data_IF_617319052557
#
_entry.id   IF_617319052557
#
_cell.length_a   1.000
_cell.length_b   1.000
_cell.length_c   1.000
_cell.angle_alpha   90.00
_cell.angle_beta   90.00
_cell.angle_gamma   90.00
#
_symmetry.space_group_name_H-M   'P 1'
#
loop_
_entity.id
_entity.type
_entity.pdbx_description
1 polymer ?
#
# COMPACT_ATOMS: atom_id res chain seq x y z
N UNK A 1 0.71 1.80 -19.60
CA UNK A 1 -0.29 1.37 -18.83
C UNK A 1 0.13 0.98 -17.68
N UNK A 2 -0.44 1.33 -16.52
CA UNK A 2 -0.14 1.55 -15.36
C UNK A 2 -1.02 -0.06 -14.60
N UNK A 3 -0.25 -0.91 -14.11
CA UNK A 3 -1.50 -2.30 -13.39
C UNK A 3 -1.30 -2.10 -11.93
N UNK A 4 -2.13 -2.50 -11.41
CA UNK A 4 -2.20 -2.58 -9.96
C UNK A 4 -1.15 -3.48 -9.33
N UNK A 5 -0.57 -4.62 -10.36
CA UNK A 5 0.77 -5.54 -9.50
C UNK A 5 2.14 -4.62 -9.92
N UNK A 6 2.21 -3.37 -10.94
CA UNK A 6 3.28 -2.11 -10.90
C UNK A 6 3.53 -1.35 -9.94
N UNK A 7 2.35 -1.63 -8.75
CA UNK A 7 2.67 -0.73 -7.71
C UNK A 7 2.79 -1.10 -6.36
N UNK A 8 2.06 -2.82 -6.26
CA UNK A 8 2.56 -3.72 -5.41
C UNK A 8 3.69 -4.49 -5.67
N UNK A 9 4.05 -4.28 -6.72
CA UNK A 9 5.80 -5.32 -6.69
C UNK A 9 6.86 -3.70 -6.34
N UNK A 10 6.73 -2.64 -6.61
CA UNK A 10 7.57 -1.71 -6.23
C UNK A 10 7.07 -1.44 -4.89
N UNK A 11 6.28 -1.82 -4.06
CA UNK A 11 5.68 -1.55 -2.78
C UNK A 11 7.15 -2.90 -1.83
N UNK A 12 6.88 -4.32 -2.47
CA UNK A 12 7.33 -5.39 -2.05
C UNK A 12 8.90 -5.06 -2.71
N UNK A 13 8.95 -4.52 -3.10
CA UNK A 13 10.95 -4.76 -3.33
C UNK A 13 11.43 -3.34 -2.85
N UNK A 14 10.31 -2.22 -2.05
CA UNK A 14 11.69 -0.88 -2.07
C UNK A 14 10.68 -0.40 -0.42
N UNK A 15 9.89 -0.79 0.01
CA UNK A 15 9.31 -0.23 1.20
C UNK A 15 8.91 -1.64 2.10
N UNK A 16 9.29 -2.74 2.03
CA UNK A 16 10.07 -3.66 3.03
C UNK A 16 9.71 -4.79 3.07
N UNK A 17 10.26 -5.47 3.77
CA UNK A 17 11.32 -7.07 3.98
C UNK A 17 10.36 -7.41 5.12
N UNK A 18 9.29 -8.41 4.19
CA UNK A 18 8.82 -9.62 5.35
C UNK A 18 8.46 -11.29 4.67
N UNK A 19 9.32 -11.99 5.69
CA UNK A 19 9.26 -13.13 5.54
C UNK A 19 8.02 -13.73 4.73
N UNK A 20 6.77 -13.62 5.50
CA UNK A 20 5.35 -14.31 5.00
C UNK A 20 4.75 -13.76 3.86
N UNK A 21 5.26 -12.76 3.68
CA UNK A 21 5.21 -11.92 2.48
C UNK A 21 5.95 -12.79 1.13
N UNK A 22 7.19 -12.99 1.63
CA UNK A 22 7.99 -13.55 0.26
C UNK A 22 7.71 -15.49 0.32
N UNK A 23 7.00 -15.60 1.49
CA UNK A 23 6.98 -16.96 1.17
C UNK A 23 5.46 -16.90 0.79
N UNK A 24 4.37 -16.05 0.72
CA UNK A 24 3.04 -16.16 0.16
C UNK A 24 3.32 -15.87 -1.24
N UNK A 25 4.27 -14.80 -1.87
CA UNK A 25 4.30 -14.59 -3.60
C UNK A 25 5.18 -15.71 -3.79
N UNK A 26 6.06 -16.70 -3.04
CA UNK A 26 6.62 -17.95 -3.81
C UNK A 26 5.22 -19.15 -4.16
N UNK A 27 4.66 -19.34 -2.73
CA UNK A 27 3.36 -20.20 -2.55
C UNK A 27 1.99 -20.08 -3.65
N UNK A 28 1.78 -19.29 -3.48
CA UNK A 28 0.82 -18.59 -4.69
C UNK A 28 0.98 -16.89 -4.49
N UNK A 29 1.43 -16.73 -5.91
CA UNK A 29 1.76 -15.56 -6.27
C UNK A 29 0.05 -14.10 -6.01
N UNK A 30 -0.88 -15.57 -6.98
CA UNK A 30 -2.16 -14.66 -6.82
C UNK A 30 -2.69 -14.06 -5.30
N UNK A 31 -2.48 -14.87 -4.98
CA UNK A 31 -2.94 -14.80 -3.41
C UNK A 31 -2.39 -13.58 -2.80
N UNK A 32 -0.84 -13.11 -2.80
CA UNK A 32 0.07 -12.20 -3.04
C UNK A 32 -0.36 -10.74 -3.11
N UNK A 33 -1.03 -10.96 -4.23
CA UNK A 33 -1.88 -9.47 -4.94
C UNK A 33 -3.44 -9.45 -4.59
N UNK A 34 -3.26 -9.96 -4.42
CA UNK A 34 -5.28 -10.24 -3.96
C UNK A 34 -5.28 -9.89 -2.52
N UNK A 35 -4.62 -10.11 -1.96
CA UNK A 35 -4.26 -9.75 -1.10
C UNK A 35 -3.80 -7.88 0.37
N UNK A 36 -2.71 -7.60 -1.48
CA UNK A 36 -2.01 -6.32 -0.71
C UNK A 36 -3.07 -5.35 -2.12
N UNK A 37 -3.16 -6.13 -2.83
CA UNK A 37 -4.75 -5.63 -3.27
C UNK A 37 -5.44 -4.86 -2.63
N UNK A 38 -6.12 -5.57 -1.54
CA UNK A 38 -7.17 -4.31 -1.24
C UNK A 38 -6.41 -3.71 -0.22
N UNK A 39 -5.06 -3.43 0.30
CA UNK A 39 -4.32 -2.00 1.05
C UNK A 39 -4.23 -1.46 -0.29
N UNK A 40 -4.17 -1.46 -1.43
CA UNK A 40 -3.90 -0.99 -2.55
C UNK A 40 -5.57 0.36 -3.02
N UNK A 41 -6.46 -0.44 -2.37
CA UNK A 41 -8.05 -0.17 -3.16
C UNK A 41 -8.13 1.24 -1.93
N UNK A 42 -7.65 0.96 -0.75
CA UNK A 42 -7.97 2.06 0.15
C UNK A 42 -6.61 3.36 0.20
N UNK A 43 -5.77 2.80 -0.41
CA UNK A 43 -4.68 3.52 -0.76
C UNK A 43 -5.70 4.56 -1.80
N UNK A 44 -5.69 4.37 -2.72
CA UNK A 44 -6.48 5.35 -3.53
C UNK A 44 -6.98 5.99 -3.31
N UNK A 45 -8.04 5.87 -1.95
CA UNK A 45 -9.26 6.59 -1.52
C UNK A 45 -8.35 7.18 -0.40
N UNK A 46 -7.16 7.43 -0.28
CA UNK A 46 -6.58 7.86 1.13
C UNK A 46 -5.71 9.39 0.39
N UNK A 47 -5.63 8.58 -1.25
CA UNK A 47 -4.72 9.85 -1.85
C UNK A 47 -5.71 11.34 -2.07
N UNK A 48 -6.43 11.60 -1.43
CA UNK A 48 -7.50 12.59 -1.59
C UNK A 48 -7.15 14.24 -2.50
N UNK A 49 -5.65 14.02 -2.53
CA UNK A 49 -4.76 15.27 -3.29
C UNK A 49 -4.69 14.35 -4.57
N UNK A 50 -4.89 14.05 -5.06
CA UNK A 50 -4.83 13.44 -6.49
C UNK A 50 -5.61 14.45 -7.11
N UNK A 51 -4.58 14.87 -8.51
CA UNK A 51 -5.65 16.17 -8.92
C UNK A 51 -5.29 15.03 -11.35
N UNK A 52 -4.87 13.93 -10.73
CA UNK A 52 -5.28 12.55 -11.63
C UNK A 52 -6.51 11.96 -11.24
N UNK A 53 -7.05 11.62 -12.42
CA UNK A 53 -7.97 10.32 -11.91
C UNK A 53 -7.75 8.93 -11.54
N UNK A 54 -7.70 8.21 -10.34
CA UNK A 54 -7.44 7.10 -9.99
C UNK A 54 -8.25 6.24 -10.15
N UNK A 55 -9.51 6.12 -11.59
CA UNK A 55 -10.40 5.23 -11.58
C UNK A 55 -9.62 4.48 -12.64
N UNK A 56 -9.75 2.96 -12.12
CA UNK A 56 -9.59 1.69 -12.75
C UNK A 56 -11.00 0.60 -12.99
N UNK A 57 -9.99 -0.23 -13.94
CA UNK A 57 -11.03 -1.35 -14.36
C UNK A 57 -10.43 -2.77 -14.15
N UNK A 58 -11.05 -4.08 -14.75
CA UNK A 58 -10.36 -4.95 -14.48
C UNK A 58 -10.87 -5.50 -16.29
N UNK A 59 -9.67 -6.11 -16.53
CA UNK A 59 -9.51 -6.58 -17.52
C UNK A 59 -9.05 -7.85 -17.49
N UNK A 60 -9.54 -9.09 -18.59
CA UNK A 60 -9.42 -10.42 -17.94
C UNK A 60 -8.82 -10.82 -19.59
N UNK A 61 -7.65 -11.41 -19.89
CA UNK A 61 -7.03 -11.62 -20.98
C UNK A 61 -6.68 -13.56 -20.54
N UNK A 62 -6.62 -14.44 -21.64
CA UNK A 62 -6.23 -15.89 -21.71
C UNK A 62 -4.79 -16.17 -21.81
N UNK A 63 -3.94 -16.50 -21.07
CA UNK A 63 -2.37 -16.94 -21.26
C UNK A 63 -2.68 -18.45 -21.37
N UNK A 64 -1.56 -18.90 -22.10
CA UNK A 64 -1.18 -20.09 -21.88
C UNK A 64 0.30 -20.04 -21.03
N UNK A 65 -0.28 -21.24 -19.30
CA UNK A 65 0.10 -21.71 -18.17
C UNK A 65 0.21 -23.03 -18.41
N UNK A 66 1.89 -23.51 -18.35
CA UNK A 66 1.78 -25.07 -18.33
C UNK A 66 0.94 -26.01 -19.34
N UNK A 67 0.71 -25.81 -20.40
CA UNK A 67 0.05 -26.31 -21.72
C UNK A 67 -1.58 -26.05 -21.16
N UNK A 68 -1.60 -24.92 -20.12
CA UNK A 68 -3.17 -24.71 -20.16
C UNK A 68 -3.85 -23.49 -20.60
N UNK A 69 -4.61 -23.01 -21.14
CA UNK A 69 -5.33 -22.07 -21.25
C UNK A 69 -6.04 -21.11 -19.59
N UNK A 70 -5.49 -20.23 -19.22
CA UNK A 70 -5.45 -19.84 -17.82
C UNK A 70 -6.07 -18.16 -18.39
N UNK A 71 -7.53 -18.33 -17.70
CA UNK A 71 -7.89 -16.17 -17.85
C UNK A 71 -7.00 -15.50 -16.38
N UNK A 72 -6.65 -15.00 -16.88
CA UNK A 72 -5.91 -13.86 -15.94
C UNK A 72 -6.65 -12.76 -15.56
N UNK A 73 -6.74 -12.15 -14.36
CA UNK A 73 -7.40 -10.80 -14.28
C UNK A 73 -6.55 -10.20 -13.90
N UNK A 74 -6.44 -8.90 -14.31
CA UNK A 74 -5.27 -7.77 -13.73
C UNK A 74 -6.47 -6.46 -13.48
N UNK A 75 -6.06 -5.52 -12.69
CA UNK A 75 -6.69 -4.16 -12.44
C UNK A 75 -5.89 -3.59 -12.99
N UNK A 76 -6.25 -2.62 -13.60
CA UNK A 76 -5.74 -1.56 -14.65
C UNK A 76 -6.13 -0.06 -14.51
N UNK A 77 -5.75 1.18 -14.16
CA UNK A 77 -5.63 2.46 -14.34
C UNK A 77 -5.81 2.55 -15.40
N UNK A 78 -6.92 3.63 -15.52
CA UNK A 78 -7.92 3.61 -16.97
C UNK A 78 -6.89 5.32 -17.23
N UNK A 79 -6.21 5.66 -16.53
CA UNK A 79 -5.17 7.25 -17.04
C UNK A 79 -3.76 6.62 -16.73
N UNK A 80 -2.36 7.06 -17.47
CA UNK A 80 -0.88 6.45 -17.02
C UNK A 80 -0.94 7.36 -15.70
N UNK A 81 -0.42 6.65 -14.76
CA UNK A 81 0.05 7.22 -13.80
C UNK A 81 1.63 7.75 -13.59
N UNK A 82 1.74 8.87 -12.99
CA UNK A 82 3.21 9.67 -13.14
C UNK A 82 4.12 8.37 -11.99
N UNK A 83 5.63 8.56 -11.66
CA UNK A 83 6.37 7.94 -10.75
C UNK A 83 5.99 8.49 -9.35
N UNK A 84 5.45 9.81 -9.33
CA UNK A 84 4.79 10.01 -7.95
C UNK A 84 4.17 9.89 -7.67
N UNK A 85 2.54 9.92 -8.18
CA UNK A 85 1.47 9.42 -8.33
C UNK A 85 1.29 7.59 -7.68
N UNK A 86 2.18 6.99 -8.35
CA UNK A 86 2.94 5.29 -8.31
C UNK A 86 3.88 5.31 -6.53
N UNK A 87 4.05 6.30 -6.43
CA UNK A 87 4.85 6.37 -4.98
C UNK A 87 4.16 6.79 -4.02
N UNK A 88 3.13 7.62 -4.22
CA UNK A 88 2.14 8.29 -3.15
C UNK A 88 1.42 6.53 -2.55
N UNK A 89 0.94 6.14 -3.83
CA UNK A 89 -0.43 4.84 -3.66
C UNK A 89 0.59 3.62 -2.94
N UNK A 90 1.91 3.87 -3.33
CA UNK A 90 2.61 2.69 -2.71
C UNK A 90 3.18 2.85 -0.89
N UNK A 91 3.45 4.17 -0.72
CA UNK A 91 3.40 4.54 0.46
C UNK A 91 1.80 4.31 1.19
N UNK A 92 0.92 3.99 0.77
CA UNK A 92 -0.44 4.18 1.14
C UNK A 92 -0.61 2.46 1.42
N UNK A 93 -0.23 1.59 0.64
CA UNK A 93 0.00 0.06 0.69
C UNK A 93 0.80 -0.53 2.27
N UNK A 94 1.60 0.55 2.09
CA UNK A 94 2.86 -0.14 2.94
C UNK A 94 2.68 0.45 3.98
N UNK A 95 1.78 1.69 4.25
CA UNK A 95 0.90 2.28 5.68
C UNK A 95 -0.13 0.80 6.30
N UNK A 96 -1.09 0.59 5.43
CA UNK A 96 -1.92 -0.48 5.15
C UNK A 96 -1.76 -2.01 6.25
N UNK A 97 -0.57 -2.34 5.32
CA UNK A 97 0.07 -3.14 5.96
C UNK A 97 0.90 -3.16 7.25
N UNK A 98 1.35 -2.11 7.13
CA UNK A 98 1.95 -2.19 9.08
C UNK A 98 1.07 -2.12 10.05
N UNK A 99 -0.27 -1.48 9.90
CA UNK A 99 -1.43 -1.84 10.68
C UNK A 99 -1.72 -2.38 11.04
N UNK A 100 -2.05 -3.51 9.57
CA UNK A 100 -2.18 -5.27 10.67
C UNK A 100 -1.66 -5.52 10.95
N UNK A 101 -0.14 -5.70 10.64
CA UNK A 101 0.87 -6.00 11.57
C UNK A 101 0.77 -5.83 12.91
N UNK A 102 0.81 -4.07 13.02
CA UNK A 102 0.36 -4.04 14.51
C UNK A 102 -0.69 -4.19 14.78
N UNK A 103 -2.11 -4.35 14.79
CA UNK A 103 -3.02 -5.15 15.30
C UNK A 103 -2.80 -6.46 15.31
N UNK A 104 -1.77 -7.30 15.04
CA UNK A 104 -1.81 -9.17 14.96
C UNK A 104 -0.91 -8.70 16.23
N UNK A 105 0.24 -8.21 16.34
CA UNK A 105 0.87 -7.93 17.39
C UNK A 105 0.10 -7.60 19.05
N UNK A 106 -0.91 -6.60 18.71
CA UNK A 106 -1.84 -6.20 19.89
C UNK A 106 -2.46 -7.28 20.34
N UNK A 107 -3.27 -7.91 19.48
CA UNK A 107 -4.41 -9.18 19.48
C UNK A 107 -3.40 -10.43 20.22
N UNK A 108 -2.07 -10.89 19.35
CA UNK A 108 -1.32 -11.59 20.71
C UNK A 108 -0.85 -11.38 21.91
N UNK A 109 -0.88 -9.84 22.50
CA UNK A 109 -0.29 -9.91 23.55
C UNK A 109 -1.55 -10.13 24.62
N UNK A 110 -2.97 -9.53 24.33
CA UNK A 110 -3.85 -9.92 24.72
C UNK A 110 -4.40 -11.53 25.24
N UNK A 111 -3.40 -12.41 24.69
CA UNK A 111 -3.52 -13.64 24.83
C UNK A 111 -2.69 -14.49 25.72
N UNK A 112 -1.15 -13.53 26.22
CA UNK A 112 -0.24 -13.54 27.15
C UNK A 112 -0.47 -13.49 28.43
N UNK A 113 -0.99 -14.03 29.56
CA UNK A 113 -0.99 -13.42 30.80
C UNK A 113 0.50 -13.19 31.53
N UNK A 114 0.44 -11.91 31.89
CA UNK A 114 1.29 -11.59 32.86
C UNK A 114 2.45 -12.25 33.14
N UNK A 115 3.80 -11.69 32.82
CA UNK A 115 5.10 -11.71 33.93
C UNK A 115 5.92 -10.28 33.87
N UNK A 116 5.22 -9.58 34.87
CA UNK A 116 5.45 -8.18 34.78
C UNK A 116 6.79 -7.19 34.01
N UNK A 117 8.24 -8.18 34.76
CA UNK A 117 8.97 -7.01 33.57
C UNK A 117 9.78 -8.05 32.09
N UNK A 118 8.61 -8.49 31.48
CA UNK A 118 8.47 -8.42 30.24
C UNK A 118 7.28 -7.40 29.31
N UNK A 119 6.28 -7.24 30.47
CA UNK A 119 5.34 -5.91 29.86
C UNK A 119 5.93 -4.51 29.94
N UNK A 120 7.34 -4.35 30.40
CA UNK A 120 7.85 -2.86 30.46
C UNK A 120 8.51 -2.95 28.91
N UNK A 121 9.54 -4.21 28.66
CA UNK A 121 10.71 -4.35 27.57
C UNK A 121 9.25 -4.02 26.08
N UNK A 122 8.58 -5.20 26.57
CA UNK A 122 7.35 -5.37 25.19
C UNK A 122 6.43 -3.77 25.22
N UNK A 123 6.42 -3.15 25.96
CA UNK A 123 5.44 -1.98 26.26
C UNK A 123 6.10 -1.05 25.11
N UNK A 124 8.03 -0.53 25.80
CA UNK A 124 8.82 0.10 24.94
C UNK A 124 8.68 -0.14 23.28
N UNK A 125 8.50 -1.43 22.82
CA UNK A 125 8.66 -1.87 21.68
C UNK A 125 7.30 -1.77 20.96
N UNK A 126 5.85 -1.88 21.48
CA UNK A 126 5.07 -1.31 21.13
C UNK A 126 4.57 0.20 20.55
N UNK A 127 5.36 0.85 21.75
CA UNK A 127 5.51 2.22 21.40
C UNK A 127 6.44 2.83 20.32
N UNK A 128 8.01 2.28 20.22
CA UNK A 128 8.07 2.72 19.20
C UNK A 128 7.70 1.73 17.27
N UNK A 129 7.06 1.14 17.83
CA UNK A 129 6.21 0.70 16.43
C UNK A 129 5.18 1.71 16.14
N UNK A 130 4.29 2.31 16.83
CA UNK A 130 3.14 3.31 17.15
C UNK A 130 4.12 4.44 16.69
N UNK A 131 5.37 4.83 17.29
CA UNK A 131 5.98 5.94 16.41
C UNK A 131 6.39 5.78 15.32
N UNK A 132 6.92 4.84 14.84
CA UNK A 132 6.79 4.64 13.76
C UNK A 132 5.38 4.41 12.56
N UNK A 133 4.51 3.65 12.87
CA UNK A 133 3.31 4.29 12.09
C UNK A 133 2.61 5.99 12.21
N UNK A 134 3.34 6.38 13.02
CA UNK A 134 2.69 8.09 12.72
C UNK A 134 3.87 8.41 11.79
N UNK A 135 5.09 8.42 11.93
CA UNK A 135 5.84 9.06 10.86
C UNK A 135 5.81 8.18 9.64
N UNK A 136 5.23 7.13 9.26
CA UNK A 136 4.42 6.52 8.02
C UNK A 136 3.26 7.55 7.67
N UNK A 137 2.47 7.66 8.49
CA UNK A 137 1.50 9.13 8.09
C UNK A 137 1.65 9.99 7.44
N UNK A 138 2.61 10.66 8.27
CA UNK A 138 3.38 11.83 8.40
C UNK A 138 3.88 11.97 7.00
N UNK A 139 4.74 10.75 6.23
CA UNK A 139 5.44 10.32 5.48
C UNK A 139 4.36 10.51 4.03
N UNK A 140 3.40 9.94 4.12
CA UNK A 140 2.52 9.92 3.07
C UNK A 140 1.66 10.79 3.18
N UNK A 141 1.15 12.14 4.46
CA UNK A 141 0.63 13.45 4.09
C UNK A 141 2.09 14.66 3.85
N UNK A 142 3.31 14.38 3.71
CA UNK A 142 4.01 15.35 3.16
C UNK A 142 4.33 14.97 1.81
N UNK A 143 4.45 13.68 1.00
CA UNK A 143 4.33 13.41 -0.17
C UNK A 143 3.20 13.78 -1.14
N UNK A 144 1.99 13.46 -0.56
CA UNK A 144 0.66 13.78 -0.93
C UNK A 144 0.84 15.44 -1.33
N UNK A 145 0.98 16.18 -0.02
CA UNK A 145 0.77 17.63 -0.09
C UNK A 145 2.48 18.29 -1.18
N UNK A 146 3.29 17.66 -1.04
CA UNK A 146 4.51 17.66 -2.12
C UNK A 146 4.15 18.03 -3.78
N UNK A 147 3.02 16.60 -3.80
CA UNK A 147 2.73 16.31 -5.05
C UNK A 147 1.45 17.46 -5.54
N UNK A 148 0.46 17.83 -4.96
CA UNK A 148 -0.32 18.93 -5.15
C UNK A 148 0.43 20.14 -5.19
N UNK A 149 1.41 20.86 -4.39
CA UNK A 149 2.40 22.15 -4.33
C UNK A 149 3.35 22.16 -5.86
N UNK A 150 3.97 20.96 -6.64
CA UNK A 150 4.27 20.47 -7.67
C UNK A 150 3.58 20.67 -8.94
N UNK A 151 2.34 20.37 -8.71
CA UNK A 151 1.05 20.38 -9.52
C UNK A 151 -0.18 21.31 -9.45
N UNK A 152 0.60 22.57 -8.68
CA UNK A 152 -0.90 23.81 -9.26
C UNK A 152 -0.97 24.37 -9.86
N UNK A 153 -0.44 24.38 -10.87
CA UNK A 153 -0.37 24.75 -12.52
C UNK A 153 -1.54 23.72 -13.16
N UNK A 154 -1.76 22.74 -12.71
CA UNK A 154 -3.56 22.12 -12.84
C UNK A 154 -4.26 22.20 -12.41
N UNK A 155 -4.35 23.22 -11.16
CA UNK A 155 -5.30 23.91 -10.91
C UNK A 155 -6.35 24.90 -11.63
N UNK A 156 -7.52 24.63 -11.80
CA UNK A 156 -8.51 25.53 -12.46
C UNK A 156 -7.73 26.85 -11.70
N UNK A 157 -6.96 27.72 -12.12
CA UNK A 157 -7.06 28.93 -11.69
C UNK A 157 -7.48 29.80 -11.26
N UNK A 158 -7.84 30.21 -10.16
CA UNK A 158 -8.60 31.30 -9.28
C UNK A 158 -8.31 32.89 -10.02
N UNK A 159 -8.68 33.02 -11.51
CA UNK A 159 -8.15 34.29 -12.10
C UNK A 159 -9.23 35.19 -12.07
N UNK A 160 -10.22 35.91 -10.95
CA UNK A 160 -10.56 36.74 -10.69
C UNK A 160 -10.10 37.98 -10.29
N UNK A 161 -9.52 38.60 -11.24
CA UNK A 161 -9.18 40.13 -11.28
C UNK A 161 -8.54 40.95 -12.44
#
# INVERSE_FOLDING_TARGET
>A
MVTFKNILDRVYTTLFTDYKLDNLIQVDEQAFYDFLGGFLVNSIDMFDGCLSDLSYHLESRVIEKDNKLVTVTDYIFDNELTSKEIYILSLGVALGWYKKQLDDVTQYKLHLSNKDFKSYSEQQNLQRRLERLGAMEEDLSEEIQKYQITNLDKLPYFGGA
#
